data_IF_688744538580
#
_entry.id   IF_688744538580
#
_cell.length_a   1.000
_cell.length_b   1.000
_cell.length_c   1.000
_cell.angle_alpha   90.00
_cell.angle_beta   90.00
_cell.angle_gamma   90.00
#
_symmetry.space_group_name_H-M   'P 1'
#
loop_
_entity.id
_entity.type
_entity.pdbx_description
1 polymer ?
#
# COMPACT_ATOMS: atom_id res chain seq x y z
N UNK A 1 10.37 -6.82 -12.66
CA UNK A 1 9.53 -6.04 -11.73
C UNK A 1 9.88 -6.34 -10.74
N UNK A 2 9.95 -5.26 -9.76
CA UNK A 2 10.21 -5.26 -8.34
C UNK A 2 8.66 -4.66 -7.90
N UNK A 3 8.75 -5.38 -6.95
CA UNK A 3 7.63 -5.59 -5.94
C UNK A 3 7.59 -4.96 -4.60
N UNK A 4 7.46 -3.63 -3.85
CA UNK A 4 7.69 -3.36 -2.92
C UNK A 4 6.85 -2.92 -1.45
N UNK A 5 6.76 -4.17 -0.60
CA UNK A 5 6.03 -4.26 0.82
C UNK A 5 6.37 -3.49 1.99
N UNK A 6 6.24 -2.63 2.96
CA UNK A 6 6.41 -2.11 3.65
C UNK A 6 5.80 -2.61 5.22
N UNK A 7 6.54 -3.35 5.91
CA UNK A 7 6.61 -3.76 7.46
C UNK A 7 6.80 -3.31 8.30
N UNK A 8 6.33 -2.10 9.25
CA UNK A 8 6.80 -1.66 10.53
C UNK A 8 6.38 -1.46 11.62
N UNK A 9 6.82 -1.33 12.97
CA UNK A 9 6.30 -1.94 14.91
C UNK A 9 6.12 -3.15 14.55
N UNK A 10 6.23 -4.75 14.38
CA UNK A 10 5.86 -5.87 14.58
C UNK A 10 4.34 -6.07 14.30
N UNK A 11 3.49 -5.63 13.72
CA UNK A 11 2.09 -6.14 14.04
C UNK A 11 2.01 -7.62 13.03
N UNK A 12 1.97 -8.45 14.02
CA UNK A 12 1.41 -9.87 13.72
C UNK A 12 -0.09 -9.69 12.36
N UNK A 13 -0.88 -8.33 12.47
CA UNK A 13 -2.17 -8.48 11.70
C UNK A 13 -1.27 -8.20 10.19
N UNK A 14 -0.50 -7.41 10.51
CA UNK A 14 0.32 -6.65 8.94
C UNK A 14 1.19 -7.65 8.36
N UNK A 15 2.00 -7.96 9.49
CA UNK A 15 2.87 -9.25 8.60
C UNK A 15 2.18 -10.73 8.23
N UNK A 16 1.08 -10.90 8.67
CA UNK A 16 0.13 -11.76 7.97
C UNK A 16 -0.40 -11.61 7.24
N UNK A 17 -1.11 -9.81 6.52
CA UNK A 17 -1.39 -10.03 5.58
C UNK A 17 -0.35 -9.36 4.35
N UNK A 18 1.00 -8.93 4.81
CA UNK A 18 1.87 -9.17 3.74
C UNK A 18 1.68 -10.89 3.43
N UNK A 19 2.15 -11.80 4.21
CA UNK A 19 2.49 -13.32 3.94
C UNK A 19 1.08 -13.47 2.64
N UNK A 20 0.06 -12.70 3.17
CA UNK A 20 -1.15 -13.19 2.32
C UNK A 20 -0.72 -12.86 0.99
N UNK A 21 -1.52 -11.51 0.98
CA UNK A 21 -0.42 -10.75 -0.12
C UNK A 21 0.89 -11.52 -1.69
N UNK A 22 1.36 -11.43 -0.94
CA UNK A 22 3.07 -12.40 -1.92
C UNK A 22 2.28 -13.29 -2.03
N UNK A 23 1.54 -14.31 -1.39
CA UNK A 23 1.29 -15.83 -1.56
C UNK A 23 0.07 -15.49 -2.89
N UNK A 24 -0.46 -14.34 -2.62
CA UNK A 24 -1.40 -14.28 -3.63
C UNK A 24 -0.89 -14.04 -4.83
N UNK A 25 -0.45 -12.76 -5.20
CA UNK A 25 0.58 -12.20 -6.30
C UNK A 25 1.09 -13.65 -6.87
N UNK A 26 2.40 -14.09 -5.76
CA UNK A 26 3.09 -15.32 -6.56
C UNK A 26 2.09 -16.18 -7.59
N UNK A 27 0.45 -16.70 -6.92
CA UNK A 27 -0.68 -17.72 -7.67
C UNK A 27 -0.87 -17.19 -8.55
N UNK A 28 -1.10 -15.79 -8.92
CA UNK A 28 -1.31 -15.43 -10.24
C UNK A 28 -1.07 -14.32 -11.29
N UNK A 29 0.46 -15.14 -11.10
CA UNK A 29 1.36 -14.76 -12.16
C UNK A 29 2.21 -15.85 -12.78
N UNK A 30 2.59 -15.82 -13.90
CA UNK A 30 4.00 -16.87 -14.81
C UNK A 30 4.84 -16.16 -15.08
N UNK A 31 5.17 -14.66 -14.45
CA UNK A 31 6.37 -13.85 -14.22
C UNK A 31 7.02 -13.80 -13.38
N UNK A 32 8.40 -13.60 -13.16
CA UNK A 32 9.10 -13.48 -11.94
C UNK A 32 9.15 -12.61 -10.99
N UNK A 33 8.58 -11.54 -10.60
CA UNK A 33 8.72 -10.43 -9.59
C UNK A 33 9.57 -10.92 -9.02
N UNK A 34 10.60 -9.78 -8.15
CA UNK A 34 11.67 -9.87 -7.26
C UNK A 34 10.93 -8.90 -6.05
N UNK A 35 10.38 -9.33 -5.25
CA UNK A 35 9.88 -8.87 -3.61
C UNK A 35 10.71 -8.61 -2.92
N UNK A 36 10.76 -7.06 -2.82
CA UNK A 36 11.59 -6.69 -1.76
C UNK A 36 10.07 -6.15 -0.32
N UNK A 37 10.45 -6.51 0.74
CA UNK A 37 10.17 -6.24 2.44
C UNK A 37 10.95 -4.87 2.76
N UNK A 38 10.31 -4.44 3.22
CA UNK A 38 11.60 -2.93 3.48
C UNK A 38 11.01 -2.94 5.35
N UNK A 39 11.51 -3.97 6.34
CA UNK A 39 11.06 -4.05 7.88
C UNK A 39 11.93 -3.75 8.38
N UNK A 40 11.50 -3.52 9.88
CA UNK A 40 12.20 -3.63 10.81
C UNK A 40 12.19 -4.69 11.73
N UNK A 41 11.60 -5.82 10.82
CA UNK A 41 11.20 -7.12 11.94
C UNK A 41 11.91 -8.03 10.50
N UNK A 42 13.10 -8.35 9.86
CA UNK A 42 13.30 -9.40 9.14
C UNK A 42 12.75 -10.92 9.40
N UNK A 43 12.96 -11.17 10.49
CA UNK A 43 13.02 -12.66 10.66
C UNK A 43 11.34 -13.17 10.55
N UNK A 44 10.38 -11.79 10.87
CA UNK A 44 9.17 -12.44 10.03
C UNK A 44 8.76 -12.98 9.07
N UNK A 45 9.59 -12.76 7.91
CA UNK A 45 9.84 -13.28 6.90
C UNK A 45 10.30 -14.56 6.85
N UNK A 46 10.88 -15.21 7.57
CA UNK A 46 11.87 -16.26 7.28
C UNK A 46 10.84 -17.72 6.24
N UNK A 47 9.94 -17.57 6.29
CA UNK A 47 8.65 -18.67 6.06
C UNK A 47 8.93 -18.57 4.32
N UNK A 48 9.03 -17.03 4.26
CA UNK A 48 9.27 -17.12 2.47
C UNK A 48 10.66 -16.76 1.88
N UNK A 49 11.50 -17.12 2.31
CA UNK A 49 13.00 -17.25 2.53
C UNK A 49 13.39 -17.92 0.89
N UNK A 50 13.69 -16.91 -0.25
CA UNK A 50 14.00 -17.77 -1.35
C UNK A 50 12.84 -16.63 -2.76
N UNK A 51 11.92 -16.57 -1.95
CA UNK A 51 10.92 -15.48 -2.22
C UNK A 51 10.78 -13.98 -2.47
N UNK A 52 11.06 -13.73 -1.13
CA UNK A 52 11.23 -12.90 -0.93
C UNK A 52 12.67 -12.11 -0.51
N UNK A 53 12.91 -11.06 -0.50
CA UNK A 53 14.46 -10.13 -0.57
C UNK A 53 13.76 -9.21 0.83
N UNK A 54 14.33 -9.82 2.22
CA UNK A 54 14.29 -8.16 3.18
C UNK A 54 15.20 -7.16 3.19
N UNK A 55 14.60 -5.99 3.65
CA UNK A 55 15.32 -4.49 3.34
C UNK A 55 15.36 -4.48 4.79
N UNK A 56 16.06 -4.45 5.85
CA UNK A 56 16.14 -3.67 6.58
C UNK A 56 16.21 -2.64 6.91
N UNK A 57 15.37 -1.81 7.51
CA UNK A 57 15.27 -0.46 8.13
C UNK A 57 14.88 -0.45 9.51
N UNK A 58 15.76 0.41 10.38
CA UNK A 58 15.63 0.47 11.63
C UNK A 58 14.37 1.19 12.22
N UNK A 59 14.11 1.13 13.45
CA UNK A 59 12.89 2.20 14.07
C UNK A 59 12.92 3.39 13.93
N UNK A 60 14.34 4.01 14.24
CA UNK A 60 14.90 5.33 14.34
C UNK A 60 14.58 5.68 13.04
N UNK A 61 14.93 5.19 11.61
CA UNK A 61 14.82 5.44 10.62
C UNK A 61 13.52 5.91 10.07
N UNK A 62 12.52 4.48 10.35
CA UNK A 62 11.21 4.77 10.02
C UNK A 62 10.57 5.89 10.75
N UNK A 63 11.02 6.28 12.42
CA UNK A 63 10.58 7.12 12.68
C UNK A 63 11.27 9.02 12.36
N UNK A 64 12.08 8.74 11.61
CA UNK A 64 13.09 10.33 11.05
C UNK A 64 12.13 10.57 10.08
N UNK A 65 11.81 9.42 8.86
CA UNK A 65 10.77 9.46 7.55
C UNK A 65 9.34 9.84 8.06
N UNK A 66 8.84 9.99 9.09
CA UNK A 66 7.71 10.45 9.65
C UNK A 66 7.61 12.13 9.56
N UNK A 67 8.59 12.61 9.27
CA UNK A 67 9.04 13.81 9.23
C UNK A 67 8.65 14.98 10.85
N UNK A 68 8.79 16.38 10.61
CA UNK A 68 8.69 17.34 11.42
C UNK A 68 7.08 16.84 11.81
N UNK A 69 6.17 17.13 11.00
CA UNK A 69 4.68 16.85 11.52
C UNK A 69 3.97 15.45 11.74
N UNK A 70 4.98 14.41 11.59
CA UNK A 70 4.64 13.19 12.76
C UNK A 70 3.98 12.38 11.48
N UNK A 71 4.18 12.75 10.27
CA UNK A 71 2.66 12.09 9.50
C UNK A 71 3.35 10.76 8.84
N UNK A 72 2.46 9.72 9.57
CA UNK A 72 2.75 8.11 9.46
C UNK A 72 3.14 7.74 8.12
N UNK A 73 2.03 7.96 6.87
CA UNK A 73 1.93 7.65 6.05
C UNK A 73 3.25 8.27 5.05
N UNK A 74 3.78 9.39 5.27
CA UNK A 74 4.87 9.75 4.77
C UNK A 74 6.11 9.09 4.52
N UNK A 75 6.06 7.94 5.85
CA UNK A 75 7.04 6.73 5.51
C UNK A 75 6.46 6.36 4.10
N UNK A 76 5.60 5.53 3.61
CA UNK A 76 5.49 5.20 2.19
C UNK A 76 6.21 5.49 1.44
N UNK A 77 6.43 7.00 0.89
CA UNK A 77 6.85 7.69 0.04
C UNK A 77 8.46 7.43 0.23
N UNK A 78 8.82 7.40 1.50
CA UNK A 78 10.45 7.51 1.74
C UNK A 78 10.44 5.86 1.79
N UNK A 79 9.91 4.61 1.96
CA UNK A 79 10.62 3.86 1.83
C UNK A 79 10.41 3.23 -0.17
N UNK A 80 9.41 3.94 -0.55
CA UNK A 80 9.60 3.74 -2.20
C UNK A 80 10.99 4.21 -2.94
N UNK A 81 11.03 5.70 -2.48
CA UNK A 81 12.11 6.13 -2.41
C UNK A 81 13.94 5.48 -2.32
N UNK A 82 13.46 5.15 -1.20
CA UNK A 82 14.80 4.37 -0.27
C UNK A 82 14.98 2.83 -1.48
N UNK A 83 14.06 1.58 -1.42
CA UNK A 83 14.20 0.70 -2.18
C UNK A 83 14.52 1.47 -3.93
N UNK A 84 14.02 2.05 -4.65
CA UNK A 84 14.28 2.49 -6.19
C UNK A 84 15.48 3.08 -6.12
N UNK A 85 16.35 3.58 -4.80
CA UNK A 85 17.67 4.46 -4.56
C UNK A 85 18.60 3.19 -4.84
N UNK A 86 18.25 2.40 -3.59
CA UNK A 86 18.87 0.72 -3.51
C UNK A 86 18.98 -0.20 -4.98
N UNK A 87 18.13 -0.13 -5.55
CA UNK A 87 18.10 -0.73 -7.24
C UNK A 87 18.82 -0.02 -8.29
N UNK A 88 18.62 1.55 -7.75
CA UNK A 88 19.65 2.20 -9.24
C UNK A 88 20.78 1.94 -8.93
N UNK A 89 21.16 1.79 -7.70
CA UNK A 89 22.51 1.77 -7.62
C UNK A 89 23.39 0.11 -7.97
N UNK A 90 22.59 -0.76 -8.08
CA UNK A 90 22.96 -2.12 -8.28
C UNK A 90 23.01 -2.04 -10.26
N UNK A 91 22.89 -0.87 -10.91
CA UNK A 91 23.04 -0.97 -12.33
C UNK A 91 21.90 -1.77 -12.83
N UNK A 92 20.68 -2.15 -12.44
CA UNK A 92 19.85 -2.79 -13.37
C UNK A 92 19.47 -2.41 -14.66
N UNK A 93 18.74 -3.62 -15.20
CA UNK A 93 18.24 -3.14 -16.99
C UNK A 93 17.24 -2.49 -16.34
N UNK A 94 16.77 -2.21 -17.61
CA UNK A 94 15.53 -0.93 -17.66
C UNK A 94 14.09 -2.17 -16.80
N UNK A 95 13.31 -1.38 -15.96
CA UNK A 95 12.96 -2.05 -15.31
C UNK A 95 11.72 -1.28 -14.43
N UNK A 96 10.81 -1.80 -13.73
CA UNK A 96 9.31 -1.13 -12.96
C UNK A 96 9.27 -1.42 -11.90
N UNK A 97 8.60 -0.31 -10.90
CA UNK A 97 8.69 -0.93 -9.62
C UNK A 97 6.95 -0.93 -9.32
N UNK A 98 6.77 -1.58 -8.51
CA UNK A 98 5.30 -1.38 -7.48
C UNK A 98 4.69 -1.47 -6.66
N UNK A 99 5.01 -0.43 -5.63
CA UNK A 99 4.52 -0.44 -4.22
C UNK A 99 3.15 -1.23 -4.02
N UNK A 100 2.89 -2.18 -2.99
CA UNK A 100 1.62 -2.76 -2.42
C UNK A 100 1.40 -2.10 -1.04
N UNK A 101 0.13 -2.02 -0.69
CA UNK A 101 -0.13 -1.95 0.59
C UNK A 101 -0.13 -3.58 1.27
N UNK A 102 -0.12 -3.90 2.53
CA UNK A 102 0.01 -5.48 2.63
C UNK A 102 -1.70 -5.62 2.85
N UNK A 103 -2.61 -5.42 2.99
CA UNK A 103 -4.14 -5.28 2.94
C UNK A 103 -4.64 -5.56 1.37
N UNK A 104 -3.47 -5.73 0.58
CA UNK A 104 -4.00 -6.12 -1.49
C UNK A 104 -3.88 -8.03 -1.56
N UNK A 105 -4.91 -8.06 -2.19
CA UNK A 105 -4.82 -9.57 -2.98
C UNK A 105 -4.95 -9.72 -4.35
N UNK A 106 -4.07 -10.78 -4.84
CA UNK A 106 -4.26 -11.03 -6.11
C UNK A 106 -5.52 -11.26 -6.59
N UNK A 107 -6.94 -10.61 -7.26
CA UNK A 107 -8.00 -11.22 -7.76
C UNK A 107 -7.84 -12.28 -8.95
N UNK A 108 -7.08 -11.75 -10.13
CA UNK A 108 -6.65 -12.68 -11.15
C UNK A 108 -5.08 -12.66 -11.89
N UNK A 109 -4.96 -13.24 -12.93
CA UNK A 109 -3.86 -13.04 -13.45
C UNK A 109 -3.30 -11.98 -13.86
N UNK A 110 -2.21 -11.09 -13.57
CA UNK A 110 -1.53 -9.94 -13.56
C UNK A 110 -0.60 -9.68 -14.42
N UNK A 111 -0.53 -10.60 -15.28
CA UNK A 111 0.80 -10.69 -16.50
C UNK A 111 1.12 -9.51 -17.17
N UNK A 112 -0.47 -9.26 -17.77
CA UNK A 112 -0.73 -7.94 -18.61
C UNK A 112 -0.41 -6.57 -17.86
N UNK A 113 -0.59 -6.75 -16.68
CA UNK A 113 0.18 -4.94 -16.04
C UNK A 113 1.25 -5.33 -15.61
N UNK A 114 1.83 -6.29 -15.53
CA UNK A 114 3.33 -6.22 -15.28
C UNK A 114 4.12 -5.89 -16.18
N UNK A 115 3.66 -6.59 -18.02
CA UNK A 115 4.43 -6.43 -19.30
C UNK A 115 4.22 -4.80 -19.39
N UNK A 116 2.84 -3.82 -19.02
CA UNK A 116 2.44 -2.96 -19.27
C UNK A 116 3.26 -1.85 -18.62
N UNK A 117 3.24 -2.12 -17.00
CA UNK A 117 4.58 -1.07 -16.77
C UNK A 117 6.00 -1.26 -16.89
N UNK A 118 6.21 -2.39 -17.66
CA UNK A 118 7.85 -2.52 -17.85
C UNK A 118 7.59 -2.15 -19.24
N UNK A 119 6.81 -1.91 -20.30
CA UNK A 119 6.81 -0.79 -21.33
C UNK A 119 6.35 0.79 -20.78
N UNK A 120 6.49 1.26 -19.62
CA UNK A 120 6.12 2.67 -19.40
C UNK A 120 5.44 3.00 -18.88
N UNK A 121 3.74 2.02 -18.85
CA UNK A 121 2.75 2.54 -18.19
C UNK A 121 2.48 2.76 -16.62
N UNK A 122 1.94 3.74 -16.13
CA UNK A 122 1.61 3.40 -14.55
C UNK A 122 0.38 3.64 -14.21
N UNK A 123 0.70 2.35 -13.38
CA UNK A 123 -0.72 2.30 -12.66
C UNK A 123 -0.71 2.89 -11.02
N UNK A 124 -2.06 2.73 -10.53
CA UNK A 124 -2.54 3.04 -9.51
C UNK A 124 -3.81 1.88 -9.30
N UNK A 125 -4.32 2.18 -7.64
CA UNK A 125 -5.18 1.11 -7.15
C UNK A 125 -6.51 1.06 -8.30
N UNK A 126 -7.16 2.23 -7.74
CA UNK A 126 -8.75 2.50 -8.54
C UNK A 126 -8.41 4.21 -8.22
N UNK A 127 -9.42 4.75 -9.50
CA UNK A 127 -9.40 6.67 -9.53
C UNK A 127 -10.99 6.80 -8.15
N UNK A 128 -10.96 7.31 -7.39
CA UNK A 128 -11.43 7.45 -6.73
C UNK A 128 -12.70 8.54 -6.90
N UNK A 129 -12.20 9.47 -8.21
CA UNK A 129 -12.87 10.39 -9.07
C UNK A 129 -11.96 12.07 -8.41
N UNK A 130 -12.91 13.09 -8.23
CA UNK A 130 -12.62 14.42 -8.16
C UNK A 130 -12.89 14.72 -6.58
N UNK A 131 -11.87 15.24 -6.03
CA UNK A 131 -12.17 15.46 -4.13
C UNK A 131 -13.11 16.34 -4.31
N UNK A 132 -13.57 17.18 -5.01
CA UNK A 132 -14.76 18.29 -4.94
C UNK A 132 -15.92 17.82 -4.84
N UNK A 133 -15.89 16.33 -5.28
CA UNK A 133 -17.44 15.31 -5.42
C UNK A 133 -17.69 14.84 -4.80
N UNK A 134 -16.59 14.52 -3.77
CA UNK A 134 -16.66 13.13 -3.05
C UNK A 134 -17.45 13.65 -1.35
N UNK A 135 -17.19 13.07 -0.99
CA UNK A 135 -17.52 13.20 0.65
C UNK A 135 -16.72 12.85 1.59
N UNK A 136 -16.55 12.85 2.94
CA UNK A 136 -15.70 12.78 4.09
C UNK A 136 -13.64 13.44 4.18
N UNK A 137 -13.01 12.24 3.64
CA UNK A 137 -11.91 12.87 3.89
C UNK A 137 -11.37 13.12 2.69
N UNK A 138 -11.66 12.95 1.63
CA UNK A 138 -11.05 13.70 0.17
C UNK A 138 -11.75 14.92 0.11
N UNK A 139 -12.75 15.37 1.04
CA UNK A 139 -13.52 17.06 0.47
C UNK A 139 -12.95 17.23 1.26
N UNK A 140 -12.60 16.87 2.49
CA UNK A 140 -11.94 17.44 3.84
C UNK A 140 -10.76 18.13 3.20
N UNK A 141 -9.84 17.52 2.51
CA UNK A 141 -8.51 17.55 1.76
C UNK A 141 -8.89 18.68 0.87
N UNK A 142 -9.91 18.80 0.10
CA UNK A 142 -10.53 19.54 -0.90
C UNK A 142 -10.34 21.01 -0.74
N UNK A 143 -11.43 21.19 0.53
CA UNK A 143 -11.53 22.24 0.92
C UNK A 143 -9.76 23.21 1.62
N UNK A 144 -8.94 22.58 2.49
CA UNK A 144 -8.07 22.82 2.55
C UNK A 144 -6.92 22.99 1.07
N UNK A 145 -6.95 22.07 0.13
CA UNK A 145 -5.78 22.75 -1.07
C UNK A 145 -6.48 23.16 -1.99
N UNK A 146 -7.77 23.24 -2.18
CA UNK A 146 -8.27 23.87 -3.77
C UNK A 146 -7.83 25.72 -3.62
N UNK A 147 -7.15 25.30 -4.98
CA UNK A 147 -6.88 27.26 -5.72
C UNK A 147 -5.46 27.12 -5.13
N UNK A 148 -4.79 26.53 -4.40
CA UNK A 148 -3.52 26.67 -3.86
C UNK A 148 -2.43 25.91 -5.41
N UNK A 149 -1.30 26.20 -4.89
CA UNK A 149 -0.19 26.12 -5.70
C UNK A 149 0.76 25.24 -4.77
N UNK A 150 1.21 23.52 -5.10
CA UNK A 150 2.16 22.74 -4.16
C UNK A 150 3.72 22.68 -5.34
N UNK A 151 4.74 22.15 -5.16
CA UNK A 151 5.83 22.22 -5.95
C UNK A 151 5.52 22.20 -6.90
N UNK A 152 4.83 23.61 -7.89
CA UNK A 152 4.56 23.88 -9.06
C UNK A 152 3.31 23.43 -9.53
N UNK A 153 2.55 22.54 -9.08
CA UNK A 153 1.18 21.70 -9.55
C UNK A 153 0.36 22.69 -9.15
N UNK A 154 -0.72 23.30 -9.53
CA UNK A 154 -2.19 23.99 -9.38
C UNK A 154 -2.84 22.88 -9.02
N UNK A 155 -3.80 23.31 -7.65
CA UNK A 155 -4.95 22.21 -7.61
C UNK A 155 -5.78 23.00 -7.84
N UNK A 156 -7.01 22.25 -8.81
CA UNK A 156 -7.97 22.65 -9.37
C UNK A 156 -9.03 21.90 -9.73
N UNK A 157 -10.11 21.96 -10.50
CA UNK A 157 -11.19 20.73 -10.00
C UNK A 157 -10.89 19.72 -11.11
N UNK A 158 -9.56 19.74 -12.30
CA UNK A 158 -9.40 18.89 -12.77
C UNK A 158 -8.31 17.60 -12.11
N UNK A 159 -8.36 18.27 -10.47
CA UNK A 159 -7.41 16.76 -9.48
C UNK A 159 -8.10 16.17 -9.41
N UNK A 160 -7.84 15.05 -9.55
CA UNK A 160 -8.13 13.45 -9.52
C UNK A 160 -7.82 13.13 -7.87
N UNK A 161 -8.07 12.03 -7.57
CA UNK A 161 -7.38 11.22 -6.43
C UNK A 161 -7.30 9.92 -7.04
N UNK A 162 -6.65 9.15 -6.84
CA UNK A 162 -6.15 7.68 -6.86
C UNK A 162 -5.87 7.25 -5.66
N UNK A 163 -6.47 5.86 -5.73
CA UNK A 163 -5.83 4.85 -4.43
C UNK A 163 -4.52 4.37 -4.42
N UNK A 164 -3.85 5.16 -3.26
CA UNK A 164 -2.44 4.78 -2.79
C UNK A 164 -2.15 3.08 -2.95
N UNK A 165 -2.94 2.41 -2.63
CA UNK A 165 -2.91 0.99 -1.92
C UNK A 165 -1.94 -0.45 -3.34
N UNK A 166 -1.76 0.31 -4.75
CA UNK A 166 -0.59 0.03 -5.52
C UNK A 166 -0.53 0.98 -5.90
N UNK A 167 0.94 1.20 -6.24
CA UNK A 167 1.41 2.31 -7.58
C UNK A 167 2.64 1.65 -7.55
N UNK A 168 2.33 1.76 -9.26
CA UNK A 168 3.30 0.95 -10.18
C UNK A 168 3.91 1.85 -11.59
N UNK A 169 5.10 2.23 -11.53
CA UNK A 169 5.98 3.13 -12.52
C UNK A 169 7.08 2.37 -13.61
N UNK A 170 7.62 2.95 -14.10
CA UNK A 170 8.79 2.50 -14.92
C UNK A 170 10.00 2.93 -13.47
N UNK A 171 11.21 1.99 -13.37
CA UNK A 171 11.53 2.16 -12.88
C UNK A 171 12.64 3.90 -13.09
N UNK A 172 12.84 4.17 -14.20
CA UNK A 172 13.31 5.21 -14.54
C UNK A 172 12.61 6.78 -14.67
N UNK A 173 11.08 6.77 -13.83
CA UNK A 173 10.66 7.47 -13.78
C UNK A 173 10.37 7.70 -12.36
N UNK A 174 10.94 6.83 -11.58
CA UNK A 174 10.21 6.03 -9.75
C UNK A 174 10.49 7.14 -9.05
N UNK A 175 12.14 7.90 -9.07
CA UNK A 175 13.03 8.95 -8.61
C UNK A 175 12.22 10.41 -8.54
N UNK A 176 11.92 10.41 -9.79
CA UNK A 176 11.50 11.78 -9.90
C UNK A 176 9.91 11.90 -9.25
N UNK A 177 9.24 10.78 -9.47
CA UNK A 177 7.84 10.70 -9.19
C UNK A 177 7.94 10.72 -7.72
N UNK A 178 9.10 9.49 -6.45
CA UNK A 178 8.89 10.02 -5.29
C UNK A 178 9.21 11.35 -4.70
N UNK A 179 10.10 11.90 -5.48
CA UNK A 179 10.77 13.19 -5.29
C UNK A 179 9.80 14.50 -5.26
N UNK A 180 9.21 14.34 -6.40
CA UNK A 180 8.12 15.18 -6.30
C UNK A 180 6.64 15.14 -5.56
N UNK A 181 6.53 13.62 -5.27
CA UNK A 181 5.27 13.30 -4.22
C UNK A 181 5.72 14.02 -2.71
N UNK A 182 7.26 13.43 -2.57
CA UNK A 182 7.74 13.94 -1.29
C UNK A 182 7.91 15.82 -1.37
N UNK A 183 7.70 16.26 -1.89
CA UNK A 183 7.64 17.95 -2.17
C UNK A 183 6.61 18.21 -1.67
N UNK A 184 5.61 17.53 -2.66
CA UNK A 184 3.89 18.00 -2.27
C UNK A 184 3.81 17.61 -1.07
N UNK A 185 3.71 16.17 -0.73
CA UNK A 185 3.02 15.91 0.66
C UNK A 185 3.61 17.07 1.85
N UNK A 186 5.46 17.33 1.82
CA UNK A 186 5.67 17.92 2.80
C UNK A 186 5.04 19.81 2.37
N UNK A 187 5.25 20.31 1.60
CA UNK A 187 3.79 21.28 0.83
C UNK A 187 2.99 21.72 1.67
N UNK A 188 2.67 20.41 1.44
CA UNK A 188 0.82 20.26 1.96
C UNK A 188 0.80 20.46 3.48
N UNK A 189 1.35 19.60 3.95
CA UNK A 189 1.81 19.33 5.30
C UNK A 189 2.13 20.99 6.47
N UNK A 190 3.09 21.22 5.82
CA UNK A 190 3.77 22.79 6.45
C UNK A 190 2.27 23.67 6.20
N UNK A 191 1.80 23.40 4.97
CA UNK A 191 0.54 24.59 4.43
C UNK A 191 -0.46 23.93 5.60
N UNK A 192 -0.52 23.46 6.67
CA UNK A 192 -1.39 22.89 7.62
C UNK A 192 -2.27 22.05 6.94
N UNK A 193 -2.17 21.33 6.09
CA UNK A 193 -3.39 20.54 5.93
C UNK A 193 -3.36 19.10 6.63
N UNK A 194 -4.27 18.91 7.25
CA UNK A 194 -4.21 17.57 8.32
C UNK A 194 -5.51 16.60 7.88
N UNK A 195 -5.10 15.76 6.54
CA UNK A 195 -5.74 14.80 6.04
C UNK A 195 -4.71 13.04 5.94
N UNK A 196 -5.29 12.20 6.32
CA UNK A 196 -4.61 11.23 5.95
C UNK A 196 -4.41 10.72 4.61
N UNK A 197 -5.08 11.44 3.91
CA UNK A 197 -5.14 10.88 2.11
C UNK A 197 -4.20 11.94 1.23
N UNK A 198 -3.56 12.91 2.53
CA UNK A 198 -2.01 13.63 1.72
C UNK A 198 -1.10 13.17 0.76
N UNK A 199 -0.65 11.92 1.00
CA UNK A 199 0.08 10.90 1.03
C UNK A 199 -0.07 10.42 -0.48
N UNK A 200 -1.47 9.54 -0.75
CA UNK A 200 -2.45 9.51 -1.62
C UNK A 200 -2.49 10.60 -2.77
N UNK A 201 -2.90 11.56 -2.43
CA UNK A 201 -3.52 13.03 -3.31
C UNK A 201 -2.39 13.14 -3.52
N UNK A 202 -0.36 13.10 -3.01
CA UNK A 202 0.57 13.40 -3.94
C UNK A 202 0.91 12.25 -4.52
N UNK A 203 0.87 11.48 -4.53
CA UNK A 203 1.15 10.34 -5.31
C UNK A 203 0.38 10.34 -6.73
N UNK A 204 -1.02 10.68 -6.62
CA UNK A 204 -1.91 10.72 -7.12
C UNK A 204 -1.06 12.44 -8.42
N UNK A 205 -0.62 13.46 -7.75
CA UNK A 205 -0.44 14.91 -8.60
C UNK A 205 1.05 14.30 -9.36
N UNK A 206 1.67 13.90 -8.51
CA UNK A 206 3.30 13.39 -8.98
C UNK A 206 3.22 12.31 -10.51
N UNK A 207 2.44 11.34 -9.86
CA UNK A 207 2.02 10.31 -10.97
C UNK A 207 1.70 10.91 -12.42
N UNK A 208 0.03 11.74 -12.19
CA UNK A 208 -0.27 12.62 -13.29
C UNK A 208 1.48 13.77 -13.83
N UNK A 209 1.89 14.27 -13.35
CA UNK A 209 2.71 15.17 -13.96
C UNK A 209 3.92 14.57 -14.39
N UNK A 210 3.75 13.57 -13.96
CA UNK A 210 5.43 12.86 -14.62
C UNK A 210 4.92 11.65 -15.76
N UNK A 211 4.02 10.91 -15.75
CA UNK A 211 3.77 9.82 -16.02
C UNK A 211 2.47 9.83 -17.18
N UNK A 212 1.96 11.11 -17.17
CA UNK A 212 0.87 11.71 -17.86
C UNK A 212 -0.60 11.00 -17.56
N UNK A 213 -0.22 9.90 -18.11
CA UNK A 213 -1.67 8.29 -17.38
C UNK A 213 -1.63 7.63 -16.44
N UNK A 214 -2.70 7.69 -15.85
CA UNK A 214 -2.67 6.46 -15.03
C UNK A 214 -3.84 5.38 -15.10
N UNK A 215 -3.26 4.36 -15.27
CA UNK A 215 -4.11 3.18 -15.29
C UNK A 215 -4.80 2.57 -14.16
N UNK A 216 -5.94 1.68 -13.95
CA UNK A 216 -6.43 1.37 -12.87
C UNK A 216 -5.81 -0.18 -12.70
N UNK A 217 -5.46 -0.59 -11.80
CA UNK A 217 -5.19 -2.04 -11.30
C UNK A 217 -6.12 -2.56 -10.70
N UNK A 218 -7.44 -2.16 -10.70
CA UNK A 218 -8.99 -2.82 -9.95
C UNK A 218 -8.94 -4.32 -10.06
N UNK A 219 -8.95 -4.19 -11.70
CA UNK A 219 -9.16 -5.50 -12.58
C UNK A 219 -8.17 -6.47 -12.00
N UNK A 220 -7.12 -6.72 -11.40
CA UNK A 220 -6.04 -7.61 -11.12
C UNK A 220 -6.27 -7.42 -9.71
N UNK A 221 -6.24 -6.58 -8.72
CA UNK A 221 -5.60 -6.18 -7.54
C UNK A 221 -6.65 -5.85 -6.77
N UNK A 222 -7.45 -6.59 -5.72
CA UNK A 222 -8.23 -5.95 -5.10
C UNK A 222 -7.97 -6.04 -3.70
N UNK A 223 -7.93 -4.35 -3.03
CA UNK A 223 -7.33 -3.61 -1.40
C UNK A 223 -8.82 -3.51 -0.88
N UNK A 224 -8.83 -4.49 0.17
CA UNK A 224 -9.45 -4.53 1.50
C UNK A 224 -9.78 -3.72 2.71
N UNK A 225 -9.19 -2.41 2.51
CA UNK A 225 -9.12 -1.71 3.19
C UNK A 225 -10.33 -0.48 4.33
N UNK A 226 -11.41 -1.17 3.07
CA UNK A 226 -12.68 -0.91 3.78
C UNK A 226 -13.15 -2.52 5.05
N UNK A 227 -12.54 -3.66 4.59
CA UNK A 227 -13.28 -4.42 5.84
C UNK A 227 -11.73 -5.76 6.01
N UNK A 228 -10.57 -5.05 6.59
CA UNK A 228 -9.58 -5.15 7.29
C UNK A 228 -9.82 -6.43 8.48
N UNK A 229 -10.95 -5.95 8.91
CA UNK A 229 -11.30 -7.07 9.85
C UNK A 229 -11.84 -8.34 9.72
N UNK A 230 -12.50 -8.69 9.18
CA UNK A 230 -13.43 -9.75 8.26
C UNK A 230 -12.12 -10.31 7.26
N UNK A 231 -11.38 -9.55 6.31
CA UNK A 231 -10.35 -10.59 6.10
C UNK A 231 -8.96 -10.60 6.74
N UNK A 232 -8.58 -10.10 8.15
CA UNK A 232 -7.81 -10.85 8.79
C UNK A 232 -8.35 -11.99 9.60
N UNK A 233 -9.40 -12.00 9.69
CA UNK A 233 -10.29 -13.51 10.32
C UNK A 233 -9.51 -14.41 9.06
N UNK A 234 -10.13 -14.92 8.12
CA UNK A 234 -9.94 -15.48 6.55
C UNK A 234 -8.47 -15.85 6.92
N UNK A 235 -7.59 -14.97 7.06
CA UNK A 235 -6.23 -15.06 6.89
C UNK A 235 -5.36 -15.39 8.24
N UNK A 236 -5.99 -15.37 9.13
CA UNK A 236 -5.81 -16.13 10.48
C UNK A 236 -6.23 -17.36 10.29
N UNK A 237 -7.66 -17.50 10.18
CA UNK A 237 -7.41 -19.22 9.41
C UNK A 237 -7.33 -19.89 8.72
N UNK A 238 -6.58 -19.41 7.74
CA UNK A 238 -5.91 -19.65 6.42
C UNK A 238 -4.38 -20.22 7.30
N UNK A 239 -4.04 -19.38 7.88
CA UNK A 239 -2.53 -19.82 8.09
C UNK A 239 -2.25 -20.59 9.60
N UNK A 240 -3.56 -20.67 10.61
CA UNK A 240 -3.69 -21.35 11.28
C UNK A 240 -3.47 -22.80 10.78
N UNK A 241 -4.48 -23.18 9.40
CA UNK A 241 -4.85 -24.62 8.84
C UNK A 241 -3.47 -24.63 8.44
N UNK A 242 -2.98 -24.39 7.61
CA UNK A 242 -1.29 -24.13 6.82
C UNK A 242 -0.39 -24.41 7.97
N UNK A 243 -0.07 -23.79 9.08
CA UNK A 243 0.63 -24.30 10.50
C UNK A 243 0.46 -25.93 10.46
N UNK A 244 -0.72 -25.87 10.90
CA UNK A 244 -1.33 -27.54 11.61
C UNK A 244 -0.98 -28.37 10.78
N UNK A 245 -1.29 -28.52 9.16
CA UNK A 245 -1.22 -28.84 7.87
C UNK A 245 0.27 -28.97 7.62
N UNK A 246 1.15 -28.11 7.97
CA UNK A 246 2.43 -27.88 7.79
C UNK A 246 2.87 -27.74 5.84
N UNK A 247 1.68 -26.84 5.72
CA UNK A 247 2.12 -26.35 4.31
C UNK A 247 3.35 -25.63 3.66
N UNK A 248 3.67 -26.17 2.80
CA UNK A 248 4.99 -25.03 1.80
C UNK A 248 3.71 -24.00 1.45
N UNK A 249 5.28 -22.32 1.41
CA UNK A 249 4.32 -21.51 0.33
C UNK A 249 3.71 -21.89 -0.64
N UNK A 250 4.54 -22.82 -1.18
CA UNK A 250 4.32 -23.71 -2.86
C UNK A 250 2.46 -23.85 -2.85
N UNK A 251 2.36 -24.79 -1.67
CA UNK A 251 0.62 -25.22 -1.35
C UNK A 251 -0.34 -24.00 -0.72
N UNK A 252 0.28 -23.26 0.04
CA UNK A 252 -0.44 -22.22 0.22
C UNK A 252 -0.72 -21.24 -1.16
N UNK A 253 0.06 -21.74 -1.71
CA UNK A 253 -0.21 -20.41 -3.15
C UNK A 253 -1.32 -20.94 -4.22
N UNK A 254 -1.28 -22.28 -3.98
CA UNK A 254 -2.78 -23.31 -5.08
C UNK A 254 -3.61 -23.05 -4.10
N UNK A 255 -3.60 -23.25 -2.72
CA UNK A 255 -4.99 -22.74 -1.92
C UNK A 255 -5.40 -21.68 -2.20
N UNK A 256 -4.41 -20.90 -2.11
CA UNK A 256 -5.06 -19.00 -2.51
C UNK A 256 -6.32 -19.11 -3.54
N UNK A 257 -4.87 -19.72 -4.26
CA UNK A 257 -5.62 -19.78 -6.12
C UNK A 257 -7.13 -20.40 -6.11
N UNK A 258 -7.01 -20.97 -5.30
CA UNK A 258 -8.25 -21.84 -5.48
C UNK A 258 -9.55 -21.41 -4.31
N UNK A 259 -9.10 -20.73 -3.37
CA UNK A 259 -10.16 -20.05 -2.36
C UNK A 259 -10.76 -18.85 -3.07
N UNK A 260 -12.24 -19.06 -2.87
CA UNK A 260 -13.62 -18.05 -3.38
C UNK A 260 -13.16 -16.88 -2.49
N UNK A 261 -12.84 -16.28 -3.27
CA UNK A 261 -12.94 -14.81 -2.51
C UNK A 261 -13.40 -13.65 -2.32
N UNK A 262 -15.17 -14.09 -2.93
CA UNK A 262 -16.08 -13.73 -2.56
C UNK A 262 -16.93 -13.71 -1.42
N UNK A 263 -16.58 -15.08 -0.81
CA UNK A 263 -17.48 -14.93 0.41
C UNK A 263 -17.05 -14.11 1.41
N UNK A 264 -15.98 -13.07 1.80
CA UNK A 264 -15.85 -12.14 2.31
C UNK A 264 -15.82 -10.49 1.45
N UNK A 265 -16.54 -10.02 1.46
CA UNK A 265 -16.35 -8.44 1.15
C UNK A 265 -15.30 -7.70 0.75
N UNK A 266 -14.81 -6.95 0.00
CA UNK A 266 -13.49 -6.55 0.20
C UNK A 266 -13.99 -5.03 0.79
N UNK A 267 -14.69 -4.53 0.83
CA UNK A 267 -15.80 -3.25 1.52
C UNK A 267 -16.72 -3.27 2.06
N UNK A 268 -16.41 -2.94 3.37
CA UNK A 268 -18.45 -3.39 4.45
C UNK A 268 -18.80 -1.63 4.38
N UNK A 269 -19.65 -1.22 4.13
CA UNK A 269 -20.32 0.22 4.09
C UNK A 269 -20.89 -0.02 5.51
N UNK A 270 -19.92 0.18 6.50
CA UNK A 270 -20.55 0.66 8.68
C UNK A 270 -21.57 1.99 8.28
N UNK A 271 -22.30 1.63 8.47
CA UNK A 271 -23.56 2.89 8.87
C UNK A 271 -23.06 4.07 9.79
N UNK A 272 -22.85 5.61 9.81
CA UNK A 272 -22.35 6.32 10.39
C UNK A 272 -22.58 6.02 11.89
N UNK A 273 -23.92 6.01 12.40
CA UNK A 273 -24.26 5.95 13.65
C UNK A 273 -23.50 5.07 14.11
N UNK A 274 -23.50 3.70 13.88
CA UNK A 274 -22.57 2.42 13.97
C UNK A 274 -21.37 2.97 14.39
N UNK A 275 -20.25 3.41 13.32
CA UNK A 275 -19.32 4.00 13.54
C UNK A 275 -18.98 4.64 14.54
N UNK A 276 -19.86 5.40 14.65
CA UNK A 276 -20.04 6.98 16.32
C UNK A 276 -20.12 5.34 17.41
N UNK A 277 -20.83 4.75 17.55
CA UNK A 277 -21.19 4.00 18.14
C UNK A 277 -19.93 2.83 19.06
N UNK A 278 -19.45 2.06 17.84
CA UNK A 278 -18.55 1.33 18.20
C UNK A 278 -17.46 2.10 18.81
N UNK A 279 -16.62 3.41 18.07
CA UNK A 279 -16.26 4.59 18.68
C UNK A 279 -16.07 4.78 20.15
N UNK A 280 -17.77 4.93 20.52
CA UNK A 280 -18.06 5.37 21.58
C UNK A 280 -17.73 3.99 22.65
N UNK A 281 -18.13 2.88 22.51
CA UNK A 281 -17.79 1.78 22.92
C UNK A 281 -16.20 1.37 23.37
N UNK A 282 -15.50 1.50 22.18
CA UNK A 282 -14.06 1.99 22.48
C UNK A 282 -13.58 2.95 23.26
N UNK A 283 -13.92 3.92 23.54
CA UNK A 283 -13.44 5.12 24.54
C UNK A 283 -14.19 4.67 25.96
N UNK A 284 -15.03 3.86 26.09
CA UNK A 284 -15.51 3.24 27.82
C UNK A 284 -15.27 1.84 28.22
N UNK A 285 -14.67 1.02 26.88
CA UNK A 285 -14.27 -0.12 27.29
C UNK A 285 -13.22 -0.34 25.81
N UNK A 286 -11.89 0.50 26.28
CA UNK A 286 -10.93 -0.07 25.81
C UNK A 286 -10.45 -1.60 25.83
N UNK A 287 -10.56 -2.03 24.49
CA UNK A 287 -10.34 -3.63 24.38
C UNK A 287 -8.56 -3.50 25.07
N UNK A 288 -8.55 -4.34 26.28
CA UNK A 288 -6.99 -4.48 26.61
C UNK A 288 -6.14 -5.26 25.60
N UNK A 289 -5.52 -4.84 25.18
CA UNK A 289 -3.74 -5.18 24.45
C UNK A 289 -3.61 -6.48 24.68
N UNK A 290 -3.82 -7.84 24.59
CA UNK A 290 -3.69 -8.89 25.01
C UNK A 290 -2.31 -9.14 25.25
N UNK A 291 -1.54 -9.56 26.79
CA UNK A 291 -0.53 -9.16 27.09
C UNK A 291 0.69 -10.13 26.28
N UNK A 292 0.15 -10.11 24.57
CA UNK A 292 1.38 -11.26 24.04
C UNK A 292 1.98 -10.23 23.40
N UNK A 293 1.49 -8.86 22.65
CA UNK A 293 2.26 -7.69 22.17
C UNK A 293 3.07 -6.74 22.89
N UNK A 294 3.28 -7.35 24.04
CA UNK A 294 4.81 -6.99 24.92
C UNK A 294 5.70 -7.01 25.28
N UNK A 295 6.38 -8.31 24.21
CA UNK A 295 7.10 -8.98 24.55
C UNK A 295 8.21 -8.99 23.40
#
# INVERSE_FOLDING_TARGET
MYIIYLDYGGSVANQMQIHFSILSFLAYTTRKPRIIIATDHPEAYKRLEGLVETLEVTPDTFKMWRGEMDYSFRIKIKVIQYVVQHLMNKQLPPSAVMYMDGDTVACSNWDLLYDEVTKGVAYMHINEGMPYLTHGPSARLWRDVKGKQYAGIKIDETSEMWNAGVIAMPLSKATEVCDLALRLCDEMLNDGVRSFNVEQFSFTLAMRHICHEIHSAESYICHYWGNKKGWNKVQADFFTRSLIEMHTPQEDMLLIKEMDKSVVPYYVKVPIWRQRFLKWIDCIAPQKQTSLDKK
#
